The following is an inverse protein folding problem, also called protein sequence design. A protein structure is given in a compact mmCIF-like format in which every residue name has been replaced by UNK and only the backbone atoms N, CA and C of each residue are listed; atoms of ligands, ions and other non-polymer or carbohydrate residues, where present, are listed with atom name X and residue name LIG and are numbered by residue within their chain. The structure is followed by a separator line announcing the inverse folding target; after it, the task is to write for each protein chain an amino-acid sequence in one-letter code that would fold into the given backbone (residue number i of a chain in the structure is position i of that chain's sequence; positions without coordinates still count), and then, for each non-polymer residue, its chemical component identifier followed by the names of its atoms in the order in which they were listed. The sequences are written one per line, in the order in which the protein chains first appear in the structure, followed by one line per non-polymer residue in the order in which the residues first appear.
data_IF_890496200257
#
_entry.id   IF_890496200257
#
_cell.length_a   1.000
_cell.length_b   1.000
_cell.length_c   1.000
_cell.angle_alpha   90.00
_cell.angle_beta   90.00
_cell.angle_gamma   90.00
#
_symmetry.space_group_name_H-M   'P 1'
#
loop_
_entity.id
_entity.type
_entity.pdbx_description
1 polymer ?
#
# COMPACT_ATOMS: atom_id res chain seq x y z
N UNK A 1 28.88 5.97 -17.70
CA UNK A 1 28.17 5.24 -17.89
C UNK A 1 27.13 5.02 -16.13
N UNK A 2 26.40 6.00 -15.70
CA UNK A 2 25.68 6.43 -14.73
C UNK A 2 23.85 5.52 -14.33
N UNK A 3 24.00 4.76 -13.46
CA UNK A 3 22.80 3.90 -13.49
C UNK A 3 22.10 4.52 -13.16
N UNK A 4 20.33 4.44 -13.68
CA UNK A 4 19.38 5.02 -13.39
C UNK A 4 18.59 3.71 -12.37
N UNK A 5 18.67 3.52 -11.52
CA UNK A 5 18.13 2.81 -10.10
C UNK A 5 17.32 3.47 -9.91
N UNK A 6 16.32 3.83 -10.20
CA UNK A 6 15.05 4.59 -9.60
C UNK A 6 14.73 4.29 -8.65
N UNK A 7 14.62 4.27 -7.32
CA UNK A 7 14.31 4.01 -5.90
C UNK A 7 12.96 4.13 -5.97
N UNK A 8 12.14 3.44 -6.81
CA UNK A 8 10.72 3.42 -6.73
C UNK A 8 10.22 2.82 -5.70
N UNK A 9 9.43 2.90 -4.68
CA UNK A 9 8.47 2.86 -4.33
C UNK A 9 7.08 1.75 -4.74
N UNK A 10 6.61 0.58 -4.46
CA UNK A 10 5.37 0.10 -5.42
C UNK A 10 4.43 -0.49 -4.34
N UNK A 11 3.11 -0.50 -4.97
CA UNK A 11 2.47 -1.31 -4.55
C UNK A 11 2.37 -2.90 -4.74
N UNK A 12 2.28 -3.71 -4.29
CA UNK A 12 1.87 -5.15 -4.51
C UNK A 12 0.89 -5.57 -4.06
N UNK A 13 -0.05 -6.23 -5.13
CA UNK A 13 -1.05 -6.84 -4.76
C UNK A 13 -0.44 -8.29 -4.89
N UNK A 14 -1.47 -9.06 -3.75
CA UNK A 14 -1.22 -10.43 -3.44
C UNK A 14 -1.96 -11.46 -2.80
N UNK A 15 -2.42 -12.43 -3.09
CA UNK A 15 -3.76 -13.08 -2.42
C UNK A 15 -2.65 -14.07 -1.16
N UNK A 16 -3.74 -13.86 -0.13
CA UNK A 16 -3.52 -14.01 1.28
C UNK A 16 -4.91 -15.13 1.86
N UNK A 17 -4.91 -16.51 1.50
CA UNK A 17 -5.51 -17.22 1.70
C UNK A 17 -6.74 -16.93 0.70
N UNK A 18 -8.30 -16.44 1.38
CA UNK A 18 -9.20 -16.78 -0.21
C UNK A 18 -9.41 -14.96 -0.25
N UNK A 19 -8.49 -14.17 0.20
CA UNK A 19 -8.46 -12.59 0.36
C UNK A 19 -7.27 -12.32 -0.43
N UNK A 20 -7.57 -10.65 -0.96
CA UNK A 20 -6.61 -9.98 -1.61
C UNK A 20 -6.08 -8.69 -0.76
N UNK A 21 -5.08 -8.65 -0.43
CA UNK A 21 -3.86 -7.61 0.11
C UNK A 21 -3.41 -6.71 -0.42
N UNK A 22 -3.22 -5.61 -0.06
CA UNK A 22 -1.96 -4.90 -0.66
C UNK A 22 -0.83 -4.55 0.21
N UNK A 23 0.09 -4.66 -0.57
CA UNK A 23 1.28 -4.18 0.16
C UNK A 23 2.19 -2.86 -0.04
N UNK A 24 2.24 -1.73 0.58
CA UNK A 24 3.29 -0.52 -0.35
C UNK A 24 4.74 -1.00 -0.02
N UNK A 25 5.84 -0.90 -0.96
CA UNK A 25 6.86 -2.00 -0.44
C UNK A 25 8.15 -0.40 -0.75
N UNK A 26 9.28 -0.75 0.06
CA UNK A 26 10.66 0.34 -0.65
C UNK A 26 11.37 -0.13 -1.53
N UNK A 27 12.39 0.12 -1.73
CA UNK A 27 13.30 -0.32 -3.06
C UNK A 27 13.80 -1.70 -2.40
N UNK A 28 13.93 -1.78 -1.27
CA UNK A 28 15.08 -2.73 -0.24
C UNK A 28 13.90 -3.78 0.14
N UNK A 29 12.65 -3.99 -0.40
CA UNK A 29 11.81 -4.94 -0.07
C UNK A 29 11.24 -4.60 1.19
N UNK A 30 11.38 -3.66 2.12
CA UNK A 30 10.88 -3.12 3.31
C UNK A 30 9.74 -3.22 3.12
N UNK A 31 8.58 -3.82 3.85
CA UNK A 31 6.63 -3.43 4.14
C UNK A 31 6.90 -1.83 4.78
N UNK A 32 6.12 -0.47 3.71
CA UNK A 32 5.96 0.34 4.66
C UNK A 32 4.73 0.58 5.61
N UNK A 33 3.52 0.03 4.35
CA UNK A 33 2.47 0.05 4.67
C UNK A 33 2.17 -1.32 4.08
N UNK A 34 0.56 -1.90 4.85
CA UNK A 34 -0.34 -3.09 4.29
C UNK A 34 -1.74 -2.47 4.54
N UNK A 35 -2.28 -3.41 3.51
CA UNK A 35 -3.63 -3.49 3.82
C UNK A 35 -4.12 -3.37 4.97
N UNK A 36 -5.45 -3.02 5.76
CA UNK A 36 -5.89 -3.18 7.24
C UNK A 36 -6.67 -4.37 6.76
N UNK A 37 -7.45 -4.48 6.01
CA UNK A 37 -8.83 -5.34 5.82
C UNK A 37 -7.70 -6.13 4.28
N UNK A 38 -9.01 -7.49 4.36
CA UNK A 38 -8.91 -8.58 2.96
C UNK A 38 -9.42 -7.67 2.11
N UNK A 39 -9.73 -8.17 0.83
CA UNK A 39 -10.46 -8.25 0.04
C UNK A 39 -11.23 -9.10 -0.86
N UNK A 40 -12.34 -9.55 -1.39
CA UNK A 40 -12.87 -10.96 -1.98
C UNK A 40 -12.18 -10.39 -3.39
N UNK A 41 -11.87 -9.73 -3.77
CA UNK A 41 -11.48 -9.66 -5.54
C UNK A 41 -10.13 -9.21 -5.28
N UNK A 42 -9.52 -8.59 -6.47
CA UNK A 42 -8.23 -8.14 -6.81
C UNK A 42 -8.64 -6.62 -6.95
N UNK A 43 -9.83 -6.09 -7.99
CA UNK A 43 -10.04 -5.33 -8.21
C UNK A 43 -10.16 -3.84 -6.92
N UNK A 44 -11.42 -4.46 -5.88
CA UNK A 44 -11.18 -4.15 -4.40
C UNK A 44 -10.10 -3.55 -4.21
N UNK A 45 -8.84 -4.54 -3.88
CA UNK A 45 -7.98 -4.02 -3.52
C UNK A 45 -6.68 -3.28 -4.35
N UNK A 46 -7.06 -3.02 -5.38
CA UNK A 46 -6.29 -2.26 -6.19
C UNK A 46 -7.27 -1.14 -6.11
N UNK A 47 -9.04 -0.51 -5.53
CA UNK A 47 -9.65 0.34 -5.61
C UNK A 47 -8.82 0.75 -4.37
N UNK A 48 -9.00 0.25 -3.54
CA UNK A 48 -8.15 0.94 -2.43
C UNK A 48 -6.86 0.91 -1.85
N UNK A 49 -5.89 1.05 -3.44
CA UNK A 49 -4.98 1.61 -3.47
C UNK A 49 -5.04 2.86 -3.84
N UNK A 50 -6.02 2.72 -4.93
CA UNK A 50 -6.27 4.13 -5.35
C UNK A 50 -6.81 5.26 -4.55
N UNK A 51 -7.79 4.80 -3.09
CA UNK A 51 -8.37 5.73 -2.68
C UNK A 51 -7.25 6.18 -1.69
N UNK A 52 -5.92 5.09 -1.10
CA UNK A 52 -4.59 5.50 -0.65
C UNK A 52 -4.33 6.72 -1.29
N UNK A 53 -3.70 6.72 -2.54
CA UNK A 53 -2.83 7.32 -3.08
C UNK A 53 -3.43 9.13 -3.13
N UNK A 54 -4.90 8.67 -3.32
CA UNK A 54 -5.47 10.18 -3.29
C UNK A 54 -5.76 10.62 -2.33
N UNK A 55 -5.51 10.49 -1.09
CA UNK A 55 -6.56 10.64 0.57
C UNK A 55 -5.07 11.05 1.13
N UNK A 56 -4.06 10.23 0.82
CA UNK A 56 -2.74 10.09 2.04
C UNK A 56 -1.76 11.33 1.61
N UNK A 57 -2.02 11.49 0.19
CA UNK A 57 -1.70 13.13 -0.14
C UNK A 57 -1.77 14.54 1.01
N UNK A 58 -3.24 14.44 1.26
CA UNK A 58 -4.03 15.30 1.83
C UNK A 58 -3.90 15.26 3.22
N UNK A 59 -3.86 14.22 3.88
CA UNK A 59 -4.24 13.43 4.83
C UNK A 59 -3.44 13.89 5.98
N UNK A 60 -4.18 14.76 7.34
CA UNK A 60 -3.47 15.54 8.45
C UNK A 60 -2.60 14.51 9.02
N UNK A 61 -1.46 14.38 9.99
CA UNK A 61 -0.91 13.74 10.98
C UNK A 61 -1.55 13.85 12.16
N UNK A 62 -2.47 12.71 12.66
CA UNK A 62 -2.97 12.69 13.76
C UNK A 62 -2.94 11.49 15.04
N UNK A 63 -2.75 11.96 16.38
CA UNK A 63 -3.22 11.08 16.88
C UNK A 63 -4.76 10.37 17.30
N UNK A 64 -4.48 9.01 17.37
CA UNK A 64 -5.59 8.60 17.93
C UNK A 64 -5.40 8.17 19.12
N UNK A 65 -5.95 8.53 20.31
CA UNK A 65 -6.27 8.94 21.62
C UNK A 65 -6.99 7.37 21.73
N UNK A 66 -6.44 6.37 21.74
CA UNK A 66 -7.59 5.17 22.06
C UNK A 66 -7.70 5.19 23.69
N UNK A 67 -9.27 5.00 23.96
CA UNK A 67 -10.58 5.16 25.31
C UNK A 67 -9.35 4.07 26.11
#
# INVERSE_FOLDING_TARGET
MGGWSAHVHHFIVLHDGDLWRWQFVAPDQTVLAASADGYDTRLEAEESIIRVKEFAVLAPIGELERP
#
